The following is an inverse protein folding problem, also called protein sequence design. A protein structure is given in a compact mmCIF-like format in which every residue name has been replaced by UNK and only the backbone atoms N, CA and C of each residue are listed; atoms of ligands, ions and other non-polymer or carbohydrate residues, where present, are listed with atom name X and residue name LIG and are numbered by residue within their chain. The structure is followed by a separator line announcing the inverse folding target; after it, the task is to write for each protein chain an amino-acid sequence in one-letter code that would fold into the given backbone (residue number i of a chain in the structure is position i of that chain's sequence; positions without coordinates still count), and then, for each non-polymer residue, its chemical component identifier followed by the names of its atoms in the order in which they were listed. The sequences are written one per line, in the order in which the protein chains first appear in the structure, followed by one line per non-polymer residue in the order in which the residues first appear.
data_IF_120173723843
#
_entry.id   IF_120173723843
#
_cell.length_a   1.000
_cell.length_b   1.000
_cell.length_c   1.000
_cell.angle_alpha   90.00
_cell.angle_beta   90.00
_cell.angle_gamma   90.00
#
_symmetry.space_group_name_H-M   'P 1'
#
loop_
_entity.id
_entity.type
_entity.pdbx_description
1 polymer ?
#
# COMPACT_ATOMS: atom_id res chain seq x y z
N UNK A 1 -10.01 -12.57 -6.48
CA UNK A 1 -8.71 -13.67 -7.52
C UNK A 1 -8.43 -12.81 -8.21
N UNK A 2 -7.22 -12.12 -8.41
CA UNK A 2 -6.13 -11.11 -9.02
C UNK A 2 -4.96 -11.63 -9.09
N UNK A 3 -4.84 -11.97 -9.94
CA UNK A 3 -3.07 -12.30 -10.31
C UNK A 3 -2.17 -11.39 -10.83
N UNK A 4 -2.37 -10.34 -9.42
CA UNK A 4 -1.76 -9.34 -9.55
C UNK A 4 -0.66 -9.76 -8.54
N UNK A 5 0.64 -10.16 -8.60
CA UNK A 5 1.58 -10.58 -7.85
C UNK A 5 1.65 -9.71 -6.60
N UNK A 6 1.31 -10.68 -5.53
CA UNK A 6 1.23 -10.12 -4.16
C UNK A 6 2.31 -10.24 -3.48
N UNK A 7 3.65 -9.91 -4.12
CA UNK A 7 4.88 -9.94 -3.95
C UNK A 7 5.54 -8.67 -4.18
N UNK A 8 6.70 -8.35 -3.04
CA UNK A 8 7.46 -7.02 -2.53
C UNK A 8 7.84 -5.99 -3.77
N UNK A 9 7.85 -5.46 -3.81
CA UNK A 9 8.38 -4.61 -5.67
C UNK A 9 9.68 -4.38 -5.14
N UNK A 10 11.14 -4.24 -5.70
CA UNK A 10 12.40 -3.36 -5.21
C UNK A 10 12.32 -2.08 -5.30
N UNK A 11 11.36 -1.39 -6.34
CA UNK A 11 11.70 -0.34 -6.55
C UNK A 11 9.79 0.39 -6.17
N UNK A 12 9.32 0.87 -5.22
CA UNK A 12 8.01 1.12 -4.61
C UNK A 12 8.45 2.60 -4.31
N UNK A 13 7.63 3.67 -5.87
CA UNK A 13 7.62 5.45 -5.53
C UNK A 13 6.52 5.39 -4.93
N UNK A 14 6.09 7.26 -4.69
CA UNK A 14 5.02 7.38 -4.06
C UNK A 14 3.56 6.92 -5.08
N UNK A 15 3.43 7.70 -6.76
CA UNK A 15 2.76 7.21 -7.19
C UNK A 15 2.56 6.14 -7.69
N UNK A 16 3.68 5.32 -7.80
CA UNK A 16 3.48 3.27 -7.69
C UNK A 16 2.17 2.71 -6.45
N UNK A 17 2.99 3.29 -5.07
CA UNK A 17 1.86 3.24 -4.10
C UNK A 17 0.49 3.82 -3.89
N UNK A 18 0.07 4.48 -4.50
CA UNK A 18 -1.11 5.09 -5.10
C UNK A 18 -1.46 4.34 -6.14
N UNK A 19 -1.20 3.55 -6.97
CA UNK A 19 -1.29 2.47 -7.79
C UNK A 19 -1.91 1.70 -7.43
N UNK A 20 -0.93 1.05 -6.67
CA UNK A 20 -1.44 -0.44 -5.64
C UNK A 20 -2.28 0.01 -5.14
N UNK A 21 -2.35 0.91 -3.93
CA UNK A 21 -3.71 1.17 -3.12
C UNK A 21 -5.12 0.85 -4.21
N UNK A 22 -5.19 2.04 -5.67
CA UNK A 22 -6.24 1.44 -5.92
C UNK A 22 -6.73 0.03 -6.49
N UNK A 23 -5.33 -0.39 -7.41
CA UNK A 23 -5.68 -1.78 -7.91
C UNK A 23 -5.79 -3.00 -6.76
N UNK A 24 -5.08 -2.87 -5.74
CA UNK A 24 -5.66 -3.85 -4.61
C UNK A 24 -6.60 -3.13 -3.77
N UNK A 25 -7.39 -2.81 -4.31
CA UNK A 25 -8.39 -2.12 -3.23
C UNK A 25 -9.34 -3.37 -2.69
N UNK A 26 -9.71 -4.42 -3.08
CA UNK A 26 -9.99 -5.72 -2.40
C UNK A 26 -9.60 -6.46 -1.80
N UNK A 27 -8.14 -6.00 -1.84
CA UNK A 27 -6.62 -7.28 -1.18
C UNK A 27 -6.99 -6.33 0.01
N UNK A 28 -7.31 -7.38 1.03
CA UNK A 28 -6.94 -6.78 2.80
C UNK A 28 -5.87 -6.34 2.68
N UNK A 29 -5.16 -5.31 3.69
CA UNK A 29 -3.74 -4.84 3.79
C UNK A 29 -2.78 -6.32 4.90
N UNK A 30 -3.62 -6.27 5.99
CA UNK A 30 -3.02 -7.68 6.24
C UNK A 30 -2.59 -8.43 5.60
N UNK A 31 -3.07 -9.23 4.62
CA UNK A 31 -2.63 -10.21 3.71
C UNK A 31 -2.05 -9.87 1.98
N UNK A 32 -1.79 -8.67 1.84
CA UNK A 32 -1.12 -8.46 0.51
C UNK A 32 -0.18 -7.41 1.26
N UNK A 33 1.18 -8.23 1.23
CA UNK A 33 2.49 -7.68 1.55
C UNK A 33 2.71 -6.07 0.29
N UNK A 34 2.48 -6.44 -0.92
CA UNK A 34 2.41 -5.26 -1.59
C UNK A 34 1.51 -3.98 -1.50
N UNK A 35 0.71 -4.45 -1.42
CA UNK A 35 -0.49 -2.92 -0.12
C UNK A 35 -0.01 -2.91 0.83
N UNK A 36 0.62 -3.51 1.85
CA UNK A 36 1.39 -3.23 3.22
C UNK A 36 2.46 -2.50 2.82
N UNK A 37 3.54 -3.00 1.33
CA UNK A 37 5.15 -1.77 1.15
C UNK A 37 4.18 -0.39 0.82
N UNK A 38 3.46 -0.52 -0.11
CA UNK A 38 2.78 1.13 -0.70
C UNK A 38 1.98 1.85 0.48
N UNK A 39 1.17 0.89 1.53
CA UNK A 39 1.17 2.01 2.67
C UNK A 39 1.97 2.46 3.17
N UNK A 40 3.18 1.80 3.53
CA UNK A 40 4.40 2.00 3.91
C UNK A 40 5.41 3.43 3.38
N UNK A 41 5.13 3.24 2.22
CA UNK A 41 5.58 4.16 0.95
C UNK A 41 4.95 5.68 1.52
N UNK A 42 3.89 5.37 1.39
CA UNK A 42 3.08 6.49 1.62
C UNK A 42 3.42 7.08 2.99
N UNK A 43 3.05 6.41 4.16
CA UNK A 43 3.33 7.34 5.07
C UNK A 43 4.60 7.30 5.58
N UNK A 44 5.88 6.98 5.14
CA UNK A 44 7.49 7.58 4.64
C UNK A 44 7.23 8.93 3.95
N UNK A 45 6.84 9.00 3.22
CA UNK A 45 6.21 10.12 1.97
C UNK A 45 5.23 10.98 2.74
N UNK A 46 4.68 10.95 3.68
CA UNK A 46 4.00 12.01 4.93
C UNK A 46 2.52 12.41 3.66
N UNK A 47 2.18 11.50 2.77
CA UNK A 47 0.88 11.25 1.87
C UNK A 47 0.08 10.63 2.83
N UNK A 48 0.28 9.68 3.39
CA UNK A 48 -0.76 9.08 4.71
C UNK A 48 -0.25 9.40 6.06
N UNK A 49 -0.93 10.17 6.90
CA UNK A 49 -0.94 9.90 7.89
C UNK A 49 -1.77 8.82 8.93
N UNK A 50 -0.95 7.80 9.31
CA UNK A 50 -1.62 6.82 10.16
C UNK A 50 -2.72 7.26 10.99
N UNK A 51 -3.68 6.96 10.93
CA UNK A 51 -4.91 7.98 11.76
C UNK A 51 -4.93 7.00 13.40
N UNK A 52 -3.61 8.06 13.93
CA UNK A 52 -3.33 7.87 15.51
C UNK A 52 -4.13 8.53 16.14
N UNK A 53 -5.19 9.51 15.80
CA UNK A 53 -5.60 10.34 16.56
C UNK A 53 -6.85 10.88 16.66
N UNK A 54 -7.80 9.45 16.08
CA UNK A 54 -9.09 9.45 16.95
C UNK A 54 -9.33 8.72 17.93
N UNK A 55 -9.25 9.31 18.98
CA UNK A 55 -9.76 8.94 20.41
C UNK A 55 -11.32 9.30 20.86
#
# INVERSE_FOLDING_TARGET
MGLLNHDRMPIMTVSYAHIIMQLHIDCALCVCPVKQQAKQRLIEAKHLVPDSGRE
#
